data_IF_286223573165
#
_entry.id   IF_286223573165
#
_cell.length_a   1.000
_cell.length_b   1.000
_cell.length_c   1.000
_cell.angle_alpha   90.00
_cell.angle_beta   90.00
_cell.angle_gamma   90.00
#
_symmetry.space_group_name_H-M   'P 1'
#
loop_
_entity.id
_entity.type
_entity.pdbx_description
1 polymer ?
#
# COMPACT_ATOMS: atom_id res chain seq x y z
N UNK A 1 10.16 12.45 9.39
CA UNK A 1 8.95 11.54 9.63
C UNK A 1 7.80 12.23 9.07
N UNK A 2 7.18 11.66 7.92
CA UNK A 2 6.13 12.57 7.68
C UNK A 2 4.05 12.41 8.35
N UNK A 3 4.67 11.48 9.02
CA UNK A 3 3.81 11.58 10.45
C UNK A 3 3.68 12.36 10.98
N UNK A 4 4.71 12.61 11.55
CA UNK A 4 4.81 13.52 13.27
C UNK A 4 4.15 14.73 13.44
N UNK A 5 3.48 15.53 12.73
CA UNK A 5 2.38 16.38 13.00
C UNK A 5 1.16 15.75 13.00
N UNK A 6 0.69 14.66 12.38
CA UNK A 6 -0.60 13.72 13.12
C UNK A 6 -0.42 13.20 14.60
N UNK A 7 0.63 12.79 14.87
CA UNK A 7 0.92 11.90 15.80
C UNK A 7 0.91 12.50 16.78
N UNK A 8 1.13 14.03 17.07
CA UNK A 8 1.37 14.87 18.67
C UNK A 8 0.26 15.18 19.18
N UNK A 9 0.06 14.62 20.65
CA UNK A 9 -0.79 15.06 21.19
C UNK A 9 -1.87 14.59 20.90
N UNK A 10 -2.06 12.92 20.81
CA UNK A 10 -3.17 12.32 20.07
C UNK A 10 -2.98 11.31 20.60
N UNK A 11 -3.73 10.30 20.96
CA UNK A 11 -3.72 9.04 21.21
C UNK A 11 -4.12 8.61 20.06
N UNK A 12 -3.57 7.38 19.73
CA UNK A 12 -3.71 6.23 17.99
C UNK A 12 -3.70 4.91 18.35
N UNK A 13 -4.60 4.42 17.60
CA UNK A 13 -4.45 2.70 17.99
C UNK A 13 -3.94 2.26 16.14
N UNK A 14 -2.57 1.77 16.60
CA UNK A 14 -1.65 1.12 15.33
C UNK A 14 -2.52 -0.27 15.20
N UNK A 15 -2.88 -0.31 14.39
CA UNK A 15 -3.34 -2.08 13.81
C UNK A 15 -2.00 -2.74 12.81
N UNK A 16 -1.44 -4.04 13.37
CA UNK A 16 -0.84 -4.24 12.47
C UNK A 16 -0.85 -6.24 12.48
N UNK A 17 -0.72 -6.85 10.77
CA UNK A 17 -0.56 -8.26 11.15
C UNK A 17 0.20 -8.73 11.49
N UNK A 18 1.17 -8.13 12.11
CA UNK A 18 2.35 -8.63 12.63
C UNK A 18 2.45 -9.33 14.03
N UNK A 19 2.17 -10.44 15.06
CA UNK A 19 1.65 -11.06 15.76
C UNK A 19 2.85 -10.55 16.87
N UNK A 20 3.98 -10.51 16.79
CA UNK A 20 4.72 -10.44 17.73
C UNK A 20 5.18 -8.82 17.91
N UNK A 21 4.60 -7.95 17.09
CA UNK A 21 4.60 -6.53 17.48
C UNK A 21 3.46 -6.00 18.41
N UNK A 22 2.87 -6.88 18.76
CA UNK A 22 1.22 -6.81 19.75
C UNK A 22 2.50 -7.09 20.91
N UNK A 23 3.90 -7.44 21.32
CA UNK A 23 4.20 -7.41 22.59
C UNK A 23 5.60 -6.61 22.93
N UNK A 24 5.78 -5.48 21.57
CA UNK A 24 6.85 -4.46 21.62
C UNK A 24 7.17 -3.76 23.29
N UNK A 25 5.90 -3.57 23.47
CA UNK A 25 6.24 -3.02 24.81
C UNK A 25 6.56 -3.52 26.19
N UNK A 26 6.42 -4.79 26.07
CA UNK A 26 6.20 -5.49 27.39
C UNK A 26 6.93 -6.85 26.70
N UNK A 27 8.16 -7.21 26.16
CA UNK A 27 9.25 -8.03 25.31
C UNK A 27 10.69 -7.64 26.58
N UNK A 28 11.06 -8.45 27.20
CA UNK A 28 11.79 -8.14 28.08
C UNK A 28 13.30 -7.90 27.35
N UNK A 29 13.54 -8.65 26.30
CA UNK A 29 14.55 -8.84 25.03
C UNK A 29 14.24 -8.64 23.48
N UNK A 30 14.86 -7.31 23.36
CA UNK A 30 14.46 -6.64 21.99
C UNK A 30 16.16 -6.44 22.08
N UNK A 31 15.95 -6.49 20.33
CA UNK A 31 17.20 -6.19 19.37
C UNK A 31 17.55 -4.97 19.46
N UNK A 32 18.68 -4.38 19.53
CA UNK A 32 19.45 -3.00 19.60
C UNK A 32 19.01 -2.15 18.57
N UNK A 33 18.19 -2.33 17.19
CA UNK A 33 17.23 -1.98 16.61
C UNK A 33 16.25 -1.57 16.87
N UNK A 34 14.98 -3.02 17.73
CA UNK A 34 13.90 -2.62 18.02
C UNK A 34 14.15 -1.96 19.43
N UNK A 35 14.84 -1.98 19.95
CA UNK A 35 15.34 -0.94 21.17
C UNK A 35 15.28 0.65 21.06
N UNK A 36 15.77 0.55 19.37
CA UNK A 36 15.70 2.48 19.05
C UNK A 36 14.36 2.85 18.66
N UNK A 37 13.96 2.01 17.74
CA UNK A 37 12.28 2.25 17.30
C UNK A 37 11.70 2.12 19.01
N UNK A 38 11.02 0.97 19.59
CA UNK A 38 10.45 1.32 20.60
C UNK A 38 11.07 2.73 21.55
N UNK A 39 11.91 3.51 21.59
CA UNK A 39 11.87 4.77 22.42
C UNK A 39 11.62 5.63 21.74
N UNK A 40 11.37 5.24 20.46
CA UNK A 40 10.40 6.51 19.37
C UNK A 40 9.22 6.69 19.62
N UNK A 41 8.90 4.91 19.37
CA UNK A 41 6.89 5.32 19.94
C UNK A 41 7.03 5.31 21.32
N UNK A 42 8.01 5.73 22.28
CA UNK A 42 7.16 5.39 23.58
C UNK A 42 7.29 7.41 23.80
N UNK A 43 7.31 7.87 22.77
CA UNK A 43 7.19 9.94 22.82
C UNK A 43 5.73 9.60 22.33
N UNK A 44 5.12 8.86 21.72
CA UNK A 44 3.31 9.08 21.29
C UNK A 44 2.77 8.28 22.16
N UNK A 45 1.37 8.68 22.37
CA UNK A 45 0.58 7.97 22.81
C UNK A 45 -0.14 7.74 22.02
N UNK A 46 -0.13 5.91 22.09
CA UNK A 46 -0.52 5.00 21.33
C UNK A 46 -0.35 3.18 21.88
N UNK A 47 -1.42 2.42 21.23
CA UNK A 47 -1.42 1.37 21.60
C UNK A 47 -1.58 0.29 20.08
N UNK A 48 -0.89 -0.44 20.46
CA UNK A 48 -0.64 -1.84 19.16
C UNK A 48 -1.56 -2.58 19.26
N UNK A 49 -2.15 -2.74 18.26
CA UNK A 49 -3.40 -3.87 18.26
C UNK A 49 -2.93 -5.11 16.94
N UNK A 50 -3.14 -6.41 17.61
CA UNK A 50 -3.12 -6.79 16.43
C UNK A 50 -4.17 -7.04 15.40
N UNK A 51 -4.39 -7.09 14.09
CA UNK A 51 -5.52 -7.22 13.41
C UNK A 51 -5.12 -8.21 12.02
N UNK A 52 -5.64 -9.73 11.79
CA UNK A 52 -5.61 -10.68 10.92
C UNK A 52 -4.70 -9.67 9.57
N UNK A 53 -4.17 -10.13 8.69
CA UNK A 53 -3.75 -9.98 7.47
C UNK A 53 -5.38 -9.88 6.76
N UNK A 54 -6.04 -11.08 6.51
CA UNK A 54 -7.16 -10.55 5.90
C UNK A 54 -8.11 -9.48 5.72
N UNK A 55 -7.99 -8.52 6.85
CA UNK A 55 -8.82 -7.52 7.35
C UNK A 55 -7.93 -6.50 7.10
N UNK A 56 -6.02 -6.68 7.52
CA UNK A 56 -5.46 -5.81 6.75
C UNK A 56 -5.36 -5.23 5.05
N UNK A 57 -6.40 -5.69 4.29
CA UNK A 57 -6.02 -5.63 3.00
C UNK A 57 -5.60 -4.03 2.13
N UNK A 58 -5.74 -3.47 2.79
CA UNK A 58 -5.81 -2.04 2.14
C UNK A 58 -3.97 -1.58 2.15
N UNK A 59 -3.57 -1.65 3.30
CA UNK A 59 -2.64 -1.77 4.07
C UNK A 59 -0.92 -2.45 2.87
N UNK A 60 -1.77 -3.81 3.18
CA UNK A 60 -1.57 -5.07 2.15
C UNK A 60 -1.18 -4.75 0.70
N UNK A 61 -2.56 -4.05 0.48
CA UNK A 61 -2.15 -3.83 -1.31
C UNK A 61 -1.66 -2.94 -1.53
N UNK A 62 -1.50 -1.57 -0.21
CA UNK A 62 -0.74 -0.25 -0.75
C UNK A 62 0.94 -0.71 -0.91
N UNK A 63 1.39 -1.72 0.11
CA UNK A 63 2.80 -2.17 0.74
C UNK A 63 3.41 -2.92 -1.13
N UNK A 64 2.44 -3.35 -1.38
CA UNK A 64 2.75 -4.43 -2.89
C UNK A 64 2.42 -3.68 -3.94
N UNK A 65 1.61 -2.27 -3.99
CA UNK A 65 1.75 -1.52 -5.06
C UNK A 65 3.09 -0.59 -4.56
N UNK A 66 3.65 -0.26 -3.60
CA UNK A 66 4.56 0.37 -3.55
C UNK A 66 6.14 -0.17 -4.15
N UNK A 67 5.85 -1.75 -3.67
CA UNK A 67 7.01 -3.03 -4.26
C UNK A 67 7.07 -2.74 -5.41
N UNK A 68 5.79 -3.72 -5.94
CA UNK A 68 6.24 -3.81 -7.84
C UNK A 68 6.33 -2.73 -8.18
N UNK A 69 6.92 -1.93 -8.84
CA UNK A 69 7.55 -0.99 -9.55
C UNK A 69 6.09 -0.96 -10.36
N UNK A 70 5.63 0.17 -10.70
CA UNK A 70 4.07 0.45 -11.65
C UNK A 70 5.31 0.27 -12.71
N UNK A 71 6.26 0.25 -13.50
CA UNK A 71 6.86 -0.30 -13.90
C UNK A 71 6.16 -1.68 -14.78
N UNK A 72 5.90 -2.94 -14.17
CA UNK A 72 5.08 -3.43 -15.17
C UNK A 72 3.83 -3.16 -15.27
N UNK A 73 2.73 -2.63 -14.53
CA UNK A 73 1.42 -2.03 -14.85
C UNK A 73 1.73 -1.30 -15.82
N UNK A 74 2.62 -0.23 -15.94
CA UNK A 74 3.27 0.81 -17.26
C UNK A 74 3.30 0.22 -18.40
N UNK A 75 3.98 -1.21 -18.33
CA UNK A 75 4.55 -1.81 -19.24
C UNK A 75 3.38 -2.50 -19.92
N UNK A 76 2.76 -3.21 -19.55
CA UNK A 76 1.41 -4.08 -20.30
C UNK A 76 0.26 -2.69 -21.09
N UNK A 77 0.23 -1.27 -20.22
CA UNK A 77 -0.26 -0.36 -20.97
C UNK A 77 0.01 0.36 -22.04
N UNK A 78 1.91 0.73 -21.92
CA UNK A 78 2.38 0.81 -23.40
C UNK A 78 1.70 0.42 -24.49
N UNK A 79 2.00 -1.32 -24.55
CA UNK A 79 1.95 -2.19 -25.40
C UNK A 79 0.29 -1.67 -26.16
N UNK A 80 -0.86 -1.84 -25.63
CA UNK A 80 -2.20 -1.25 -25.81
C UNK A 80 -2.03 0.64 -26.39
N UNK A 81 -1.34 1.29 -25.50
CA UNK A 81 -1.43 2.18 -26.08
C UNK A 81 -0.83 2.59 -27.70
N UNK A 82 0.02 1.78 -27.72
CA UNK A 82 1.07 1.71 -29.44
C UNK A 82 -0.07 1.10 -30.14
N UNK A 83 -0.67 0.23 -29.59
CA UNK A 83 -1.88 -0.42 -30.58
C UNK A 83 -3.10 0.41 -30.62
N UNK A 84 -3.62 1.37 -29.89
CA UNK A 84 -4.83 2.08 -30.07
C UNK A 84 -4.29 3.11 -31.34
N UNK A 85 -2.78 3.55 -30.72
CA UNK A 85 -2.45 4.59 -31.80
C UNK A 85 -2.29 4.07 -33.07
N UNK A 86 -1.43 2.66 -33.62
CA UNK A 86 -1.70 2.20 -34.25
C UNK A 86 -2.82 1.88 -35.40
N UNK A 87 -4.37 1.40 -34.35
CA UNK A 87 -5.58 1.62 -35.28
C UNK A 87 -5.87 2.88 -34.78
N UNK A 88 -5.94 3.60 -34.71
CA UNK A 88 -5.83 5.22 -35.15
C UNK A 88 -5.50 5.65 -36.86
N UNK A 89 -4.26 5.35 -37.12
CA UNK A 89 -3.53 5.58 -37.89
C UNK A 89 -3.79 4.80 -39.03
N UNK A 90 -4.87 3.68 -39.41
CA UNK A 90 -5.12 2.57 -39.76
C UNK A 90 -6.87 3.19 -39.94
N UNK A 91 -7.17 4.18 -39.25
CA UNK A 91 -8.76 4.92 -39.86
C UNK A 91 -9.75 4.43 -38.91
N UNK A 92 -9.24 3.44 -37.62
CA UNK A 92 -10.56 2.64 -37.19
C UNK A 92 -10.80 3.84 -35.96
N UNK A 93 -12.21 3.72 -35.78
CA UNK A 93 -12.44 4.63 -34.90
C UNK A 93 -13.47 3.84 -34.01
N UNK A 94 -12.52 3.87 -32.85
CA UNK A 94 -13.19 3.54 -31.37
C UNK A 94 -14.42 4.13 -31.07
N UNK A 95 -15.56 3.06 -30.51
CA UNK A 95 -16.91 3.69 -29.95
C UNK A 95 -16.65 3.52 -28.69
N UNK A 96 -16.76 3.86 -27.76
CA UNK A 96 -17.06 3.79 -26.45
C UNK A 96 -18.45 2.88 -26.25
N UNK A 97 -18.21 1.54 -26.06
CA UNK A 97 -19.29 0.66 -25.85
C UNK A 97 -19.57 0.34 -24.60
N UNK A 98 -20.25 1.25 -23.99
CA UNK A 98 -21.01 0.98 -22.79
C UNK A 98 -21.58 -0.22 -22.09
N UNK A 99 -21.97 -1.24 -23.23
CA UNK A 99 -22.34 -2.74 -22.92
C UNK A 99 -21.07 -3.71 -24.08
N UNK A 100 -20.01 -3.57 -23.79
CA UNK A 100 -19.41 -4.70 -24.26
C UNK A 100 -19.19 -5.64 -25.41
N UNK A 101 -19.45 -5.02 -26.35
CA UNK A 101 -19.73 -5.49 -27.71
C UNK A 101 -18.98 -4.77 -29.01
N UNK A 102 -17.47 -5.59 -29.35
CA UNK A 102 -16.58 -4.84 -30.36
C UNK A 102 -17.14 -5.71 -31.42
N UNK A 103 -17.97 -4.96 -32.66
CA UNK A 103 -18.44 -5.32 -33.86
C UNK A 103 -17.47 -5.08 -34.48
N UNK A 104 -16.93 -6.20 -35.77
CA UNK A 104 -16.03 -5.83 -36.68
C UNK A 104 -16.02 -5.13 -37.88
#
# INVERSE_FOLDING_TARGET
MIWRHYLYGVYVDLFTDHKSLKYVFTQRDLSLWQRRWLELLKYYDMSVLYHPGKANVVANILSRLSMRNISHFKDDKKELVCDVHRLARLGVHLVDSNEGCVIV
#
